data_IF_499323615873
#
_entry.id   IF_499323615873
#
_cell.length_a   1.000
_cell.length_b   1.000
_cell.length_c   1.000
_cell.angle_alpha   90.00
_cell.angle_beta   90.00
_cell.angle_gamma   90.00
#
_symmetry.space_group_name_H-M   'P 1'
#
loop_
_entity.id
_entity.type
_entity.pdbx_description
1 polymer ?
#
# COMPACT_ATOMS: atom_id res chain seq x y z
N UNK A 1 -24.04 -0.74 11.35
CA UNK A 1 -23.21 0.03 11.59
C UNK A 1 -22.59 0.18 10.14
N UNK A 2 -23.25 1.13 9.18
CA UNK A 2 -22.75 1.17 7.85
C UNK A 2 -21.88 2.79 8.24
N UNK A 3 -20.43 2.46 7.77
CA UNK A 3 -19.82 3.44 7.75
C UNK A 3 -19.48 4.17 6.73
N UNK A 4 -19.14 5.20 6.43
CA UNK A 4 -18.94 5.82 5.12
C UNK A 4 -17.65 5.51 4.35
N UNK A 5 -17.27 5.43 3.15
CA UNK A 5 -15.80 5.14 2.74
C UNK A 5 -15.27 6.19 1.55
N UNK A 6 -14.30 6.87 2.35
CA UNK A 6 -13.60 7.57 1.43
C UNK A 6 -12.41 7.13 0.29
N UNK A 7 -11.89 7.45 -0.65
CA UNK A 7 -10.87 6.13 -1.13
C UNK A 7 -9.79 7.20 -1.53
N UNK A 8 -8.94 7.34 -1.05
CA UNK A 8 -7.95 8.59 -1.26
C UNK A 8 -6.99 7.56 -2.22
N UNK A 9 -7.30 8.67 -3.33
CA UNK A 9 -6.29 8.14 -4.82
C UNK A 9 -4.73 8.81 -4.36
N UNK A 10 -3.79 8.10 -4.71
CA UNK A 10 -2.63 8.08 -4.50
C UNK A 10 -1.46 7.55 -5.95
N UNK A 11 -0.84 8.28 -6.40
CA UNK A 11 0.31 7.50 -7.66
C UNK A 11 0.92 6.84 -7.52
N UNK A 12 1.90 6.44 -7.94
CA UNK A 12 2.57 4.83 -7.56
C UNK A 12 3.59 5.71 -7.49
N UNK A 13 3.78 6.75 -7.64
CA UNK A 13 5.49 7.19 -7.12
C UNK A 13 5.26 7.23 -5.18
N UNK A 14 4.47 8.58 -5.26
CA UNK A 14 3.94 8.40 -3.64
C UNK A 14 3.60 7.17 -3.10
N UNK A 15 2.92 6.51 -3.19
CA UNK A 15 3.00 4.99 -2.78
C UNK A 15 4.39 4.47 -2.18
N UNK A 16 5.06 4.50 -3.37
CA UNK A 16 6.35 3.80 -2.94
C UNK A 16 7.61 4.84 -1.75
N UNK A 17 7.31 6.06 -2.03
CA UNK A 17 8.04 6.62 -0.89
C UNK A 17 7.17 6.63 0.22
N UNK A 18 5.80 6.51 0.03
CA UNK A 18 5.24 6.53 1.49
C UNK A 18 5.67 5.29 2.24
N UNK A 19 6.14 3.79 1.63
CA UNK A 19 5.73 2.29 1.90
C UNK A 19 7.34 2.64 2.77
N UNK A 20 8.34 2.96 1.59
CA UNK A 20 9.47 2.98 1.49
C UNK A 20 10.20 3.37 3.20
N UNK A 21 9.42 5.14 3.26
CA UNK A 21 9.97 5.93 4.69
C UNK A 21 8.88 5.28 5.74
N UNK A 22 7.77 5.32 6.07
CA UNK A 22 6.97 4.61 7.04
C UNK A 22 7.52 3.03 7.15
N UNK A 23 7.83 2.05 6.35
CA UNK A 23 7.83 0.68 6.39
C UNK A 23 9.52 -0.16 6.47
N UNK A 24 10.37 0.51 5.56
CA UNK A 24 11.52 -0.20 5.21
C UNK A 24 12.64 0.25 6.19
N UNK A 25 12.36 2.16 6.17
CA UNK A 25 13.80 2.94 6.79
C UNK A 25 13.99 2.50 8.19
N UNK A 26 12.56 2.77 8.82
CA UNK A 26 12.86 1.70 10.39
C UNK A 26 12.86 0.49 10.45
N UNK A 27 13.00 -0.82 9.79
CA UNK A 27 12.77 -2.08 9.28
C UNK A 27 14.14 -2.87 9.53
N UNK A 28 14.13 -3.74 9.92
CA UNK A 28 14.96 -4.49 9.65
C UNK A 28 14.97 -6.08 8.64
N UNK A 29 16.01 -6.16 7.93
CA UNK A 29 15.90 -7.10 6.67
C UNK A 29 14.74 -8.41 7.97
N UNK A 30 15.02 -8.51 8.99
CA UNK A 30 14.77 -9.84 9.63
C UNK A 30 13.04 -9.73 9.64
N UNK A 31 12.89 -8.62 10.24
CA UNK A 31 11.01 -8.10 10.52
C UNK A 31 10.28 -8.24 8.75
N UNK A 32 10.93 -7.75 7.89
CA UNK A 32 10.31 -7.63 6.64
C UNK A 32 10.19 -9.24 6.17
N UNK A 33 10.98 -9.83 6.30
CA UNK A 33 11.51 -11.22 5.69
C UNK A 33 10.07 -12.12 6.43
N UNK A 34 10.25 -11.84 7.42
CA UNK A 34 9.32 -12.54 8.34
C UNK A 34 7.42 -11.87 7.88
N UNK A 35 7.28 -10.92 7.94
CA UNK A 35 6.77 -10.22 7.48
C UNK A 35 6.05 -11.14 6.20
N UNK A 36 6.97 -11.17 4.93
CA UNK A 36 6.75 -11.64 3.60
C UNK A 36 6.17 -13.12 3.98
N UNK A 37 7.02 -13.72 4.81
CA UNK A 37 6.49 -15.16 4.86
C UNK A 37 5.45 -15.61 5.21
N UNK A 38 4.68 -14.52 6.23
CA UNK A 38 3.46 -14.39 6.71
C UNK A 38 2.33 -14.38 5.11
N UNK A 39 2.43 -13.85 4.37
CA UNK A 39 1.60 -13.66 3.11
C UNK A 39 2.20 -15.02 2.34
N UNK A 40 3.24 -15.48 1.88
CA UNK A 40 3.69 -16.42 1.12
C UNK A 40 2.41 -17.30 0.52
N UNK A 41 1.86 -17.52 1.06
CA UNK A 41 0.49 -18.64 0.43
C UNK A 41 -0.18 -17.64 -0.49
N UNK A 42 -1.00 -16.78 -0.24
CA UNK A 42 -1.69 -15.83 -1.16
C UNK A 42 -0.98 -15.26 -1.92
N UNK A 43 0.75 -15.26 -1.86
CA UNK A 43 1.26 -14.41 -2.84
C UNK A 43 1.61 -14.98 -3.99
N UNK A 44 1.60 -17.07 -3.42
CA UNK A 44 2.17 -17.98 -4.58
C UNK A 44 3.44 -17.96 -4.47
N UNK A 45 4.16 -19.63 -4.85
CA UNK A 45 5.03 -19.90 -4.59
C UNK A 45 6.29 -19.37 -5.27
N UNK A 46 5.83 -18.92 -6.70
CA UNK A 46 6.89 -18.45 -7.31
C UNK A 46 7.24 -17.05 -7.44
N UNK A 47 6.54 -16.19 -7.16
CA UNK A 47 6.00 -14.87 -6.08
C UNK A 47 6.32 -14.43 -5.34
N UNK A 48 6.25 -15.24 -4.16
CA UNK A 48 6.86 -15.54 -3.09
C UNK A 48 8.59 -15.44 -3.43
N UNK A 49 9.05 -16.26 -4.47
CA UNK A 49 10.68 -16.33 -3.97
C UNK A 49 11.52 -15.06 -4.76
N UNK A 50 10.70 -14.74 -6.14
CA UNK A 50 11.20 -13.78 -6.69
C UNK A 50 11.21 -12.19 -5.49
N UNK A 51 10.03 -11.79 -5.07
CA UNK A 51 10.05 -11.10 -4.05
C UNK A 51 11.11 -11.07 -2.85
N UNK A 52 10.84 -12.45 -2.28
CA UNK A 52 12.09 -13.07 -1.26
C UNK A 52 13.40 -12.67 -1.64
N UNK A 53 13.61 -12.83 -3.06
CA UNK A 53 15.06 -12.83 -3.29
C UNK A 53 15.45 -10.96 -3.59
N UNK A 54 14.47 -10.42 -4.29
CA UNK A 54 14.55 -8.88 -4.17
C UNK A 54 15.00 -7.79 -3.03
N UNK A 55 14.26 -8.56 -2.32
CA UNK A 55 14.18 -8.07 -0.98
C UNK A 55 15.46 -8.29 -0.18
N UNK A 56 15.76 -9.57 -0.28
CA UNK A 56 17.32 -9.68 -0.14
C UNK A 56 18.54 -8.97 -0.58
N UNK A 57 18.41 -9.04 -1.70
CA UNK A 57 19.40 -8.22 -2.65
C UNK A 57 19.20 -6.54 -2.41
N UNK A 58 17.93 -6.54 -1.58
CA UNK A 58 17.98 -4.79 -1.48
C UNK A 58 18.86 -4.45 -0.64
N UNK A 59 18.82 -5.33 1.37
CA UNK A 59 19.11 -5.22 2.10
C UNK A 59 20.95 -5.38 2.51
N UNK A 60 21.45 -6.02 1.01
CA UNK A 60 22.93 -6.08 0.57
C UNK A 60 23.53 -4.38 0.60
N UNK A 61 22.64 -3.52 -0.13
CA UNK A 61 23.09 -2.48 -0.28
C UNK A 61 22.53 -1.01 0.25
N UNK A 62 23.62 -0.08 0.30
CA UNK A 62 22.76 0.62 1.26
C UNK A 62 21.59 1.10 1.13
N UNK A 63 20.44 1.63 2.47
CA UNK A 63 19.30 1.74 2.45
C UNK A 63 18.75 2.97 1.52
N UNK A 64 18.61 2.72 0.05
CA UNK A 64 17.81 3.74 -0.88
C UNK A 64 16.49 3.22 -1.37
N UNK A 65 15.30 4.06 -1.68
CA UNK A 65 14.18 3.99 -2.36
C UNK A 65 14.57 3.26 -3.24
N UNK A 66 15.40 3.80 -4.49
CA UNK A 66 15.58 2.85 -5.32
C UNK A 66 16.22 1.33 -5.40
N UNK A 67 16.83 0.96 -4.58
CA UNK A 67 17.31 -0.64 -3.86
C UNK A 67 15.73 -1.37 -3.58
N UNK A 68 15.16 -0.81 -2.83
CA UNK A 68 13.94 -1.52 -2.71
C UNK A 68 12.74 -1.36 -3.37
N UNK A 69 12.48 -0.39 -4.38
CA UNK A 69 11.09 -0.04 -5.36
C UNK A 69 10.91 -1.34 -5.91
N UNK A 70 12.00 -2.26 -6.46
CA UNK A 70 11.25 -3.61 -7.35
C UNK A 70 10.65 -4.37 -6.25
N UNK A 71 11.23 -4.76 -5.10
CA UNK A 71 10.17 -5.86 -4.35
C UNK A 71 8.96 -5.15 -3.72
N UNK A 72 8.67 -3.86 -3.29
CA UNK A 72 8.02 -3.01 -3.09
C UNK A 72 6.94 -2.75 -3.87
N UNK A 73 6.83 -3.15 -5.21
CA UNK A 73 6.11 -2.88 -6.50
C UNK A 73 5.78 -4.30 -7.11
N UNK A 74 6.17 -5.17 -6.69
CA UNK A 74 5.93 -6.58 -6.91
C UNK A 74 5.13 -6.72 -5.91
N UNK A 75 4.91 -6.37 -4.39
CA UNK A 75 3.75 -6.39 -3.63
C UNK A 75 2.49 -5.85 -3.87
N UNK A 76 2.81 -4.30 -4.12
CA UNK A 76 1.50 -3.48 -4.50
C UNK A 76 0.49 -4.57 -5.68
N UNK A 77 1.88 -4.75 -6.75
CA UNK A 77 0.56 -5.27 -8.24
C UNK A 77 0.46 -6.36 -7.36
N UNK A 78 0.85 -7.56 -6.85
CA UNK A 78 0.10 -9.16 -6.73
C UNK A 78 -0.11 -9.59 -5.64
N UNK A 79 -0.30 -8.24 -4.77
CA UNK A 79 -0.76 -8.63 -3.13
C UNK A 79 -1.84 -7.77 -2.99
N UNK A 80 -1.25 -6.37 -2.62
CA UNK A 80 -2.11 -5.09 -1.65
C UNK A 80 -2.95 -4.77 -2.71
N UNK A 81 -2.92 -4.23 -4.65
CA UNK A 81 -4.12 -4.08 -4.88
C UNK A 81 -4.80 -4.57 -5.30
N UNK A 82 -4.93 -6.29 -5.51
CA UNK A 82 -6.29 -6.73 -5.87
C UNK A 82 -6.59 -7.55 -4.59
N UNK A 83 -5.77 -7.32 -3.32
CA UNK A 83 -6.78 -7.48 -2.40
C UNK A 83 -7.67 -6.40 -2.13
N UNK A 84 -7.38 -5.00 -2.03
CA UNK A 84 -8.09 -3.57 -1.86
C UNK A 84 -9.06 -3.49 -3.01
N UNK A 85 -8.77 -3.76 -4.09
CA UNK A 85 -9.68 -3.71 -5.05
C UNK A 85 -11.10 -4.59 -5.38
N UNK A 86 -10.69 -5.77 -4.59
CA UNK A 86 -12.28 -6.53 -4.06
C UNK A 86 -12.76 -6.28 -2.82
N UNK A 87 -12.17 -5.53 -1.64
CA UNK A 87 -13.23 -5.10 -0.94
C UNK A 87 -13.64 -3.27 -1.18
N UNK A 88 -12.98 -2.90 -2.03
CA UNK A 88 -13.57 -1.62 -2.58
C UNK A 88 -14.55 -1.86 -3.24
N UNK A 89 -14.68 -2.84 -4.36
CA UNK A 89 -15.77 -3.52 -5.13
C UNK A 89 -16.53 -3.95 -4.30
N UNK A 90 -16.73 -4.87 -3.24
CA UNK A 90 -17.58 -5.03 -2.57
C UNK A 90 -18.29 -4.31 -1.77
N UNK A 91 -17.57 -2.82 -1.00
CA UNK A 91 -18.16 -1.90 -0.49
C UNK A 91 -18.58 -0.65 -1.45
N UNK A 92 -18.50 -0.69 -2.63
CA UNK A 92 -19.06 -0.02 -3.46
C UNK A 92 -20.31 1.05 -3.17
N UNK A 93 -21.08 0.44 -2.46
CA UNK A 93 -22.09 1.39 -2.00
C UNK A 93 -22.43 1.70 -0.90
N UNK A 94 -20.99 2.10 -0.21
CA UNK A 94 -20.54 2.77 0.85
C UNK A 94 -19.75 4.12 0.55
N UNK A 95 -19.13 3.86 -0.33
CA UNK A 95 -18.55 4.66 -1.31
C UNK A 95 -18.89 6.40 -1.35
N UNK A 96 -18.21 7.02 -0.51
CA UNK A 96 -18.85 8.40 -0.67
C UNK A 96 -18.34 9.88 -1.50
N UNK A 97 -17.11 9.30 -1.71
CA UNK A 97 -16.40 10.30 -2.17
C UNK A 97 -15.03 9.57 -2.64
N UNK A 98 -14.38 9.70 -3.76
CA UNK A 98 -12.64 9.02 -3.91
C UNK A 98 -12.01 10.49 -4.62
N UNK A 99 -10.59 10.81 -4.39
CA UNK A 99 -10.23 11.72 -5.23
C UNK A 99 -8.57 11.90 -4.47
N UNK A 100 -7.88 12.62 -4.69
CA UNK A 100 -6.93 12.99 -4.36
C UNK A 100 -7.24 13.32 -3.05
N UNK A 101 -5.90 13.88 -1.84
CA UNK A 101 -5.63 14.52 -1.31
C UNK A 101 -6.39 15.44 -0.64
N UNK A 102 -5.69 16.59 -2.24
CA UNK A 102 -6.51 18.03 -2.04
C UNK A 102 -8.45 17.95 -2.22
N UNK A 103 -8.69 17.25 -2.83
CA UNK A 103 -9.97 16.53 -3.27
C UNK A 103 -10.78 16.24 -1.96
N UNK A 104 -10.38 15.58 -1.37
CA UNK A 104 -11.00 15.00 -0.10
C UNK A 104 -11.16 16.00 1.07
N UNK A 105 -10.10 16.86 1.53
CA UNK A 105 -9.89 17.69 2.37
C UNK A 105 -10.87 18.65 1.77
N UNK A 106 -11.14 19.28 0.49
CA UNK A 106 -12.02 20.02 0.09
C UNK A 106 -13.64 19.24 0.57
N UNK A 107 -13.47 18.20 -0.01
CA UNK A 107 -15.39 17.70 0.18
C UNK A 107 -15.28 17.43 1.39
N UNK A 108 -14.50 16.95 2.64
CA UNK A 108 -14.42 16.81 3.68
C UNK A 108 -14.63 18.79 4.88
N UNK A 109 -14.21 19.56 4.19
CA UNK A 109 -14.58 20.71 4.68
C UNK A 109 -16.01 21.18 3.93
N UNK A 110 -16.75 21.18 3.17
CA UNK A 110 -17.87 21.22 2.55
C UNK A 110 -18.58 20.74 3.39
N UNK A 111 -18.27 19.90 3.52
CA UNK A 111 -19.52 18.90 4.74
C UNK A 111 -19.27 19.02 5.85
N UNK A 112 -18.47 19.52 6.61
CA UNK A 112 -18.25 20.30 7.77
C UNK A 112 -19.44 21.42 7.67
N UNK A 113 -18.79 22.70 7.28
CA UNK A 113 -19.60 23.90 7.02
C UNK A 113 -20.84 24.04 6.64
N UNK A 114 -21.36 22.51 5.95
CA UNK A 114 -23.31 22.73 5.63
C UNK A 114 -23.55 22.09 6.77
N UNK A 115 -23.36 21.16 7.55
CA UNK A 115 -23.66 20.89 8.83
C UNK A 115 -23.62 21.91 10.36
N UNK A 116 -23.33 23.00 9.94
CA UNK A 116 -23.71 24.61 10.74
C UNK A 116 -24.27 25.17 10.61
#
# INVERSE_FOLDING_TARGET
RNSPIIILKTDHESRLKNIYEEYVLPADFSSLSYSLQRIAKKLGGDRYKEVSEELKSAFEKPKSLDHHAGWITALLRYYYDPFYERDIKKNAHQMIFSGTALEISEFINERLTKEN
#
